data_IF_139992573507
#
_entry.id   IF_139992573507
#
_cell.length_a   1.000
_cell.length_b   1.000
_cell.length_c   1.000
_cell.angle_alpha   90.00
_cell.angle_beta   90.00
_cell.angle_gamma   90.00
#
_symmetry.space_group_name_H-M   'P 1'
#
loop_
_entity.id
_entity.type
_entity.pdbx_description
1 polymer ?
#
# COMPACT_ATOMS: atom_id res chain seq x y z
N UNK A 1 40.39 -11.61 1.73
CA UNK A 1 40.88 -10.04 2.18
C UNK A 1 40.49 -9.62 3.20
N UNK A 2 42.06 -9.66 3.69
CA UNK A 2 42.20 -9.05 5.40
C UNK A 2 42.23 -7.67 5.68
N UNK A 3 40.70 -7.39 5.75
CA UNK A 3 40.66 -5.63 5.77
C UNK A 3 41.07 -5.17 6.93
N UNK A 4 41.90 -4.13 6.65
CA UNK A 4 42.40 -3.45 8.09
C UNK A 4 41.55 -3.23 8.70
N UNK A 5 41.70 -3.68 10.01
CA UNK A 5 40.68 -3.29 10.84
C UNK A 5 40.41 -1.68 11.00
N UNK A 6 41.10 -1.20 10.90
CA UNK A 6 40.87 0.51 10.93
C UNK A 6 40.56 0.81 10.21
N UNK A 7 40.50 0.76 8.86
CA UNK A 7 39.20 0.79 7.63
C UNK A 7 38.39 -0.12 7.89
N UNK A 8 37.87 -0.66 8.50
CA UNK A 8 36.41 -1.29 9.21
C UNK A 8 35.96 -0.52 10.08
N UNK A 9 36.97 -0.20 11.19
CA UNK A 9 35.94 0.57 11.95
C UNK A 9 35.39 2.11 11.50
N UNK A 10 36.69 3.18 10.98
CA UNK A 10 36.19 4.21 9.88
C UNK A 10 34.65 3.68 9.08
N UNK A 11 34.68 2.69 8.50
CA UNK A 11 33.17 2.56 7.88
C UNK A 11 31.99 2.58 8.91
N UNK A 12 32.54 1.73 10.16
CA UNK A 12 31.51 1.78 11.01
C UNK A 12 31.07 2.88 11.77
N UNK A 13 31.96 3.94 11.62
CA UNK A 13 31.31 4.99 12.40
C UNK A 13 30.62 6.01 11.30
N UNK A 14 31.46 6.01 9.89
CA UNK A 14 30.57 6.64 8.98
C UNK A 14 29.10 6.10 8.97
N UNK A 15 28.76 5.31 9.12
CA UNK A 15 27.74 4.44 8.79
C UNK A 15 27.05 4.88 10.00
N UNK A 16 27.75 4.93 11.21
CA UNK A 16 26.58 5.07 12.18
C UNK A 16 26.08 6.52 12.34
N UNK A 17 27.27 7.49 11.92
CA UNK A 17 27.03 8.83 12.01
C UNK A 17 25.57 9.50 11.44
N UNK A 18 25.84 8.71 8.97
CA UNK A 18 24.64 9.02 8.56
C UNK A 18 23.50 8.53 8.91
N UNK A 19 23.02 6.83 9.67
CA UNK A 19 21.96 6.80 10.19
C UNK A 19 21.63 7.76 11.66
N UNK A 20 22.39 8.09 12.43
CA UNK A 20 21.91 9.42 12.99
C UNK A 20 21.53 10.52 12.67
N UNK A 21 22.34 10.67 11.83
CA UNK A 21 21.48 12.32 10.62
C UNK A 21 20.16 11.82 9.94
N UNK A 22 20.39 10.64 9.62
CA UNK A 22 18.74 10.18 9.10
C UNK A 22 17.73 10.11 10.07
N UNK A 23 18.49 9.41 11.42
CA UNK A 23 16.77 9.42 12.35
C UNK A 23 16.66 11.10 13.06
N UNK A 24 17.40 12.09 12.75
CA UNK A 24 17.10 13.08 13.13
C UNK A 24 16.64 13.83 12.05
N UNK A 25 16.29 13.68 10.75
CA UNK A 25 15.39 14.57 9.78
C UNK A 25 14.40 13.73 9.96
N UNK A 26 13.80 12.49 10.39
CA UNK A 26 12.60 11.74 10.56
C UNK A 26 11.96 12.58 12.27
N UNK A 27 13.03 13.04 12.89
CA UNK A 27 12.46 13.20 14.17
C UNK A 27 11.55 14.67 13.97
N UNK A 28 11.49 15.25 12.76
CA UNK A 28 10.85 16.05 12.50
C UNK A 28 9.25 16.00 13.18
N UNK A 29 9.13 15.09 12.26
CA UNK A 29 7.77 14.41 12.51
C UNK A 29 7.23 13.81 13.88
N UNK A 30 8.46 12.72 14.54
CA UNK A 30 8.21 12.38 15.86
C UNK A 30 9.81 12.99 16.69
N UNK A 31 9.43 13.65 17.53
CA UNK A 31 10.59 14.04 18.76
C UNK A 31 10.93 12.99 19.34
N UNK A 32 9.65 12.12 19.57
CA UNK A 32 10.17 11.16 21.06
C UNK A 32 11.12 10.05 20.75
N UNK A 33 10.91 9.86 19.24
CA UNK A 33 12.02 8.44 18.52
C UNK A 33 13.34 8.60 18.57
N UNK A 34 13.65 10.22 17.80
CA UNK A 34 14.93 10.41 18.08
C UNK A 34 15.57 10.54 19.91
N UNK A 35 14.88 10.96 20.51
CA UNK A 35 15.29 11.69 21.21
C UNK A 35 16.06 10.01 22.72
N UNK A 36 15.24 9.12 22.95
CA UNK A 36 15.47 8.00 23.21
C UNK A 36 16.55 6.91 22.55
N UNK A 37 16.24 7.03 20.69
CA UNK A 37 17.35 6.35 20.32
C UNK A 37 19.17 6.94 20.21
N UNK A 38 19.01 8.25 20.07
CA UNK A 38 20.30 9.25 19.95
C UNK A 38 20.76 9.29 21.10
N UNK A 39 20.50 9.24 22.74
CA UNK A 39 21.03 9.31 23.58
C UNK A 39 21.36 7.84 24.45
N UNK A 40 20.64 6.53 23.82
CA UNK A 40 21.31 5.50 24.26
C UNK A 40 22.08 4.53 23.84
N UNK A 41 22.53 4.98 22.52
CA UNK A 41 23.13 3.93 21.62
C UNK A 41 25.08 4.55 21.77
N UNK A 42 25.73 3.27 21.57
CA UNK A 42 27.32 3.28 21.86
C UNK A 42 28.17 3.31 20.40
N UNK A 43 27.05 2.51 19.67
CA UNK A 43 27.91 1.99 17.89
C UNK A 43 26.79 1.55 16.93
N UNK A 44 27.14 1.60 15.99
CA UNK A 44 26.26 1.18 14.99
C UNK A 44 25.10 0.16 15.06
N UNK A 45 25.87 -1.06 15.79
CA UNK A 45 24.87 -2.26 15.78
C UNK A 45 23.86 -2.32 16.76
N UNK A 46 24.36 -1.56 17.81
CA UNK A 46 22.93 -0.72 19.12
C UNK A 46 21.98 -0.47 18.21
N UNK A 47 22.70 0.97 17.60
CA UNK A 47 21.62 1.83 16.63
C UNK A 47 20.29 0.96 15.97
N UNK A 48 21.52 0.16 15.20
CA UNK A 48 20.45 -0.67 14.32
C UNK A 48 19.63 -1.42 14.97
N UNK A 49 19.66 -1.97 16.30
CA UNK A 49 18.96 -3.20 16.74
C UNK A 49 17.83 -1.64 17.53
N UNK A 50 18.20 -0.65 17.74
CA UNK A 50 16.89 0.19 18.42
C UNK A 50 16.18 0.62 17.58
N UNK A 51 16.18 0.36 16.27
CA UNK A 51 15.18 1.37 15.08
C UNK A 51 14.88 0.40 15.03
N UNK A 52 15.05 -1.07 14.78
CA UNK A 52 14.36 -2.33 14.39
C UNK A 52 13.00 -2.77 15.80
N UNK A 53 14.01 -2.59 16.79
CA UNK A 53 12.85 -2.35 17.99
C UNK A 53 11.90 -1.67 17.94
N UNK A 54 11.55 -0.43 17.21
CA UNK A 54 10.63 0.45 17.17
C UNK A 54 9.89 -0.13 16.34
N UNK A 55 10.72 -0.39 15.21
CA UNK A 55 9.25 -0.89 14.27
C UNK A 55 8.76 -2.08 14.84
N UNK A 56 9.20 -2.90 15.29
CA UNK A 56 8.29 -4.02 16.22
C UNK A 56 6.96 -3.48 17.17
N UNK A 57 7.64 -2.06 17.79
CA UNK A 57 6.45 -1.83 18.44
C UNK A 57 4.96 -0.63 17.60
N UNK A 58 5.91 -0.38 16.26
CA UNK A 58 4.82 0.10 15.45
C UNK A 58 3.67 -0.91 14.76
N UNK A 59 4.53 -1.77 14.32
CA UNK A 59 3.83 -3.03 14.33
C UNK A 59 2.91 -3.94 15.27
N UNK A 60 2.91 -3.83 16.69
CA UNK A 60 2.29 -3.96 17.20
C UNK A 60 1.17 -2.66 17.65
N UNK A 61 1.77 -1.74 17.44
CA UNK A 61 0.76 -0.61 17.78
C UNK A 61 -0.50 -0.56 16.71
N UNK A 62 -0.08 -0.83 15.60
CA UNK A 62 -1.12 -1.06 14.14
C UNK A 62 -1.60 -2.38 14.23
N UNK A 63 -1.51 -3.33 14.53
CA UNK A 63 -2.46 -4.49 14.94
C UNK A 63 -3.35 -4.09 16.59
N UNK A 64 -3.09 -3.45 17.53
CA UNK A 64 -3.79 -2.65 18.07
C UNK A 64 -4.98 -1.89 17.91
N UNK A 65 -4.32 -1.09 17.14
CA UNK A 65 -5.26 -0.01 16.07
C UNK A 65 -6.15 -0.53 14.92
N UNK A 66 -5.82 -1.86 14.74
CA UNK A 66 -6.71 -2.71 13.39
C UNK A 66 -7.68 -2.91 14.35
N UNK A 67 -7.48 -4.15 15.47
CA UNK A 67 -8.40 -4.65 17.07
C UNK A 67 -9.23 -3.62 16.42
N UNK A 68 -9.05 -2.47 17.46
CA UNK A 68 -10.05 -1.31 17.92
C UNK A 68 -10.74 -1.21 16.47
N UNK A 69 -10.28 -0.91 15.62
CA UNK A 69 -10.98 0.04 14.20
C UNK A 69 -12.06 -1.27 13.75
N UNK A 70 -11.78 -2.80 13.79
CA UNK A 70 -12.68 -3.70 13.52
C UNK A 70 -13.84 -3.88 14.95
N UNK A 71 -13.44 -3.52 15.96
CA UNK A 71 -14.71 -3.49 16.87
C UNK A 71 -15.67 -2.41 16.60
N UNK A 72 -14.88 -1.27 16.30
CA UNK A 72 -16.05 0.27 16.00
C UNK A 72 -16.71 0.16 14.77
N UNK A 73 -16.08 -0.65 13.92
CA UNK A 73 -16.98 -1.34 12.60
C UNK A 73 -18.32 -2.20 12.59
N UNK A 74 -17.77 -2.91 13.64
CA UNK A 74 -18.73 -3.76 14.20
C UNK A 74 -20.31 -3.25 14.87
N UNK A 75 -19.93 -2.46 15.98
CA UNK A 75 -20.52 -1.33 16.67
C UNK A 75 -21.51 -0.92 15.54
N UNK A 76 -20.48 0.28 14.57
CA UNK A 76 -21.44 1.20 13.56
C UNK A 76 -22.43 0.42 12.95
N UNK A 77 -21.83 -1.33 11.94
CA UNK A 77 -22.70 -1.91 11.51
C UNK A 77 -23.97 -2.20 12.47
N UNK A 78 -24.10 -2.31 13.79
CA UNK A 78 -25.03 -2.91 14.35
C UNK A 78 -25.80 -1.69 14.80
N UNK A 79 -25.07 -0.34 14.96
CA UNK A 79 -26.24 0.87 15.09
C UNK A 79 -27.22 1.24 13.56
N UNK A 80 -26.64 0.49 12.41
CA UNK A 80 -27.19 1.44 11.48
C UNK A 80 -28.51 0.09 11.16
N UNK A 81 -27.55 -1.04 11.62
CA UNK A 81 -28.62 -2.07 11.35
C UNK A 81 -30.09 -1.85 11.95
N UNK A 82 -30.04 -1.13 13.63
CA UNK A 82 -31.23 -1.00 14.45
C UNK A 82 -31.73 0.27 13.68
N UNK A 83 -30.99 1.15 13.35
CA UNK A 83 -31.71 2.67 12.80
C UNK A 83 -32.59 2.13 11.60
N UNK A 84 -32.00 1.13 10.78
CA UNK A 84 -32.88 0.26 9.80
C UNK A 84 -33.80 -0.34 10.16
N UNK A 85 -33.92 -1.11 11.26
CA UNK A 85 -35.02 -1.87 11.65
C UNK A 85 -36.60 -0.73 12.20
N UNK A 86 -35.51 0.30 12.94
CA UNK A 86 -36.55 1.71 12.96
C UNK A 86 -37.19 1.83 12.42
N UNK A 87 -36.98 2.38 11.20
CA UNK A 87 -37.22 3.38 9.94
C UNK A 87 -38.36 2.05 9.44
N UNK A 88 -38.21 0.81 9.75
CA UNK A 88 -38.72 0.07 8.76
C UNK A 88 -40.43 -0.28 9.88
N UNK A 89 -39.88 -0.47 11.25
CA UNK A 89 -40.99 -0.50 12.27
C UNK A 89 -41.97 1.03 12.42
N UNK A 90 -41.12 1.55 11.74
CA UNK A 90 -42.35 3.16 11.82
C UNK A 90 -42.79 3.48 10.27
N UNK A 91 -42.68 3.13 9.09
CA UNK A 91 -43.17 2.80 7.90
C UNK A 91 -44.05 2.05 8.01
N UNK A 92 -44.21 0.80 8.74
CA UNK A 92 -44.92 0.01 9.09
C UNK A 92 -46.28 0.11 10.03
N UNK A 93 -46.20 1.38 11.00
CA UNK A 93 -46.95 2.03 11.75
C UNK A 93 -47.29 3.14 11.37
N UNK A 94 -47.03 3.86 10.35
CA UNK A 94 -47.51 5.20 9.74
C UNK A 94 -49.14 4.43 8.58
N UNK A 95 -48.38 3.76 8.00
CA UNK A 95 -49.05 2.73 6.66
C UNK A 95 -50.07 2.34 7.59
N UNK A 96 -50.03 1.36 8.89
CA UNK A 96 -51.24 0.74 9.44
C UNK A 96 -52.38 1.59 10.06
N UNK A 97 -51.54 2.80 10.40
CA UNK A 97 -52.41 4.43 10.79
C UNK A 97 -53.16 4.37 9.22
N UNK A 98 -52.77 4.93 8.55
CA UNK A 98 -52.98 5.53 7.44
C UNK A 98 -52.52 6.76 7.63
N UNK A 99 -51.63 7.21 8.17
CA UNK A 99 -51.02 8.13 8.67
C UNK A 99 -49.88 8.66 7.16
N UNK A 100 -49.89 9.22 6.11
CA UNK A 100 -48.69 9.94 5.10
C UNK A 100 -47.71 10.62 5.14
N UNK A 101 -47.93 11.79 7.11
CA UNK A 101 -47.19 12.34 7.83
C UNK A 101 -47.43 12.23 8.98
N UNK A 102 -46.08 12.83 10.28
CA UNK A 102 -46.33 13.04 11.24
C UNK A 102 -45.31 13.68 11.74
N UNK A 103 -45.72 15.13 12.49
CA UNK A 103 -44.50 15.44 13.16
C UNK A 103 -44.62 15.02 14.66
N UNK A 104 -43.19 15.00 15.01
CA UNK A 104 -42.60 14.47 16.32
C UNK A 104 -41.36 15.93 16.98
N UNK A 105 -41.28 15.91 18.16
CA UNK A 105 -40.82 16.91 18.35
C UNK A 105 -39.44 16.82 18.43
N UNK A 106 -38.78 16.09 17.46
CA UNK A 106 -37.80 16.16 17.20
C UNK A 106 -37.58 15.82 15.16
N UNK A 107 -38.77 15.37 15.08
CA UNK A 107 -38.26 15.48 13.36
C UNK A 107 -39.41 15.44 13.03
N UNK A 108 -39.92 15.42 11.42
CA UNK A 108 -40.85 15.13 10.40
C UNK A 108 -40.88 14.07 9.93
N UNK A 109 -41.86 12.60 10.35
CA UNK A 109 -42.04 11.47 9.24
C UNK A 109 -42.93 11.52 8.06
N UNK A 110 -43.01 11.23 7.21
CA UNK A 110 -43.43 11.14 6.16
C UNK A 110 -43.04 9.97 5.17
N UNK A 111 -43.95 9.06 4.66
CA UNK A 111 -44.38 8.38 3.74
C UNK A 111 -44.22 8.68 2.51
N UNK A 112 -43.51 7.84 1.47
CA UNK A 112 -43.31 8.09 -0.04
C UNK A 112 -42.96 7.22 -0.47
N UNK A 113 -43.55 6.55 -1.94
CA UNK A 113 -43.19 5.78 -2.64
C UNK A 113 -41.53 5.83 -2.61
N UNK A 114 -41.11 4.53 -2.74
CA UNK A 114 -39.79 4.04 -2.68
C UNK A 114 -39.11 4.29 -4.60
N UNK A 115 -38.23 4.82 -4.44
CA UNK A 115 -37.34 5.07 -6.06
C UNK A 115 -37.55 3.98 -6.82
N UNK A 116 -38.12 4.05 -7.71
CA UNK A 116 -37.59 2.81 -8.89
C UNK A 116 -35.84 2.82 -9.03
N UNK A 117 -35.70 1.48 -8.52
CA UNK A 117 -34.07 1.29 -8.81
C UNK A 117 -34.03 0.31 -10.13
N UNK A 118 -33.53 0.58 -11.32
CA UNK A 118 -32.55 -0.38 -12.28
C UNK A 118 -31.79 -1.67 -11.39
N UNK A 119 -32.55 -2.66 -11.94
CA UNK A 119 -31.77 -4.26 -11.11
C UNK A 119 -31.54 -4.87 -12.39
N UNK A 120 -29.68 -5.24 -12.71
CA UNK A 120 -29.29 -5.32 -14.08
C UNK A 120 -29.31 -7.17 -13.72
N UNK A 121 -29.89 -7.79 -13.76
CA UNK A 121 -30.40 -9.26 -13.87
C UNK A 121 -29.67 -10.00 -14.79
N UNK A 122 -29.75 -9.62 -16.19
CA UNK A 122 -29.23 -10.36 -17.55
C UNK A 122 -28.01 -9.25 -18.21
N UNK A 123 -27.06 -8.70 -17.02
CA UNK A 123 -26.33 -7.66 -17.91
C UNK A 123 -26.36 -7.84 -19.50
N UNK A 124 -25.82 -9.26 -19.65
CA UNK A 124 -25.70 -9.31 -21.42
C UNK A 124 -27.30 -8.58 -22.22
N UNK A 125 -27.83 -8.80 -21.67
CA UNK A 125 -28.89 -8.51 -22.33
C UNK A 125 -29.40 -6.85 -22.22
N UNK A 126 -28.57 -6.36 -21.88
CA UNK A 126 -28.54 -4.96 -21.39
C UNK A 126 -27.81 -4.21 -22.87
N UNK A 127 -28.69 -3.55 -22.96
CA UNK A 127 -28.70 -2.40 -24.29
C UNK A 127 -27.10 -1.63 -24.35
N UNK A 128 -26.41 -2.02 -25.41
CA UNK A 128 -25.34 -1.19 -25.10
C UNK A 128 -25.34 0.40 -24.89
N UNK A 129 -26.04 0.91 -25.21
CA UNK A 129 -26.49 2.44 -24.87
C UNK A 129 -26.17 2.36 -23.31
N UNK A 130 -26.71 1.84 -22.07
CA UNK A 130 -26.56 2.13 -20.97
C UNK A 130 -25.29 1.66 -20.59
N UNK A 131 -24.17 0.84 -21.50
CA UNK A 131 -23.28 0.52 -20.60
C UNK A 131 -22.04 1.56 -21.14
N UNK A 132 -21.20 1.99 -20.45
CA UNK A 132 -19.94 3.36 -20.32
C UNK A 132 -18.95 2.09 -20.77
N UNK A 133 -18.20 2.58 -21.99
CA UNK A 133 -16.86 2.16 -22.51
C UNK A 133 -15.66 2.60 -21.63
N UNK A 134 -15.04 1.30 -20.88
CA UNK A 134 -13.49 1.49 -19.86
C UNK A 134 -12.90 1.85 -20.89
N UNK A 135 -11.92 2.55 -20.63
CA UNK A 135 -10.23 3.01 -21.13
C UNK A 135 -9.49 1.61 -20.47
N UNK A 136 -8.45 1.65 -21.93
CA UNK A 136 -7.56 0.17 -21.62
C UNK A 136 -7.03 0.11 -20.61
N UNK A 137 -6.98 -0.65 -18.99
CA UNK A 137 -6.77 -0.83 -18.11
C UNK A 137 -5.13 -1.50 -18.42
N UNK A 138 -4.22 -0.64 -18.35
CA UNK A 138 -2.55 -0.81 -18.43
C UNK A 138 -2.06 -2.19 -17.59
N UNK A 139 -1.93 -3.06 -18.25
CA UNK A 139 -1.21 -4.22 -17.62
C UNK A 139 0.03 -3.98 -17.10
N UNK A 140 0.37 -3.64 -15.85
CA UNK A 140 1.64 -3.34 -15.21
C UNK A 140 2.02 -4.65 -14.52
N UNK A 141 1.83 -6.09 -14.50
CA UNK A 141 2.07 -7.33 -14.37
C UNK A 141 2.61 -7.91 -15.80
N UNK A 142 2.81 -7.29 -17.21
CA UNK A 142 3.27 -7.46 -17.91
C UNK A 142 4.43 -6.95 -18.34
N UNK A 143 4.15 -5.62 -17.83
CA UNK A 143 5.22 -4.50 -18.22
C UNK A 143 6.21 -5.05 -17.03
N UNK A 144 5.91 -5.08 -16.04
CA UNK A 144 7.10 -5.83 -14.92
C UNK A 144 7.76 -6.60 -15.16
N UNK A 145 7.07 -8.00 -16.17
CA UNK A 145 7.67 -8.90 -16.57
C UNK A 145 8.78 -8.76 -17.82
N UNK A 146 8.16 -7.83 -18.86
CA UNK A 146 8.70 -7.64 -19.55
C UNK A 146 10.55 -7.03 -19.72
N UNK A 147 9.99 -5.94 -18.47
CA UNK A 147 11.37 -5.16 -18.06
C UNK A 147 12.24 -5.91 -17.00
N UNK A 148 11.83 -6.86 -16.37
CA UNK A 148 12.82 -7.80 -15.89
C UNK A 148 13.44 -8.97 -16.47
N UNK A 149 13.00 -9.31 -17.50
CA UNK A 149 13.43 -10.44 -18.57
C UNK A 149 14.74 -9.39 -19.89
N UNK A 150 14.26 -8.22 -19.83
CA UNK A 150 15.11 -7.52 -20.75
C UNK A 150 16.18 -7.31 -19.59
N UNK A 151 16.32 -7.02 -18.36
CA UNK A 151 17.29 -6.54 -17.65
C UNK A 151 18.13 -7.90 -17.14
N UNK A 152 17.45 -9.05 -17.48
CA UNK A 152 18.76 -10.26 -16.89
C UNK A 152 19.46 -10.50 -18.15
N UNK A 153 18.54 -10.29 -19.14
CA UNK A 153 19.27 -10.40 -21.04
C UNK A 153 20.59 -10.03 -20.88
N UNK A 154 20.78 -8.19 -20.35
CA UNK A 154 21.80 -7.15 -20.27
C UNK A 154 22.38 -7.58 -19.43
N UNK A 155 22.38 -7.78 -18.54
CA UNK A 155 23.41 -8.79 -17.34
C UNK A 155 24.16 -9.75 -17.63
N UNK A 156 23.52 -10.77 -18.32
CA UNK A 156 23.72 -12.19 -18.54
C UNK A 156 24.47 -11.64 -20.25
N UNK A 157 24.33 -10.67 -20.57
CA UNK A 157 24.96 -10.35 -22.05
C UNK A 157 26.68 -9.30 -21.34
N UNK A 158 26.54 -8.88 -21.00
CA UNK A 158 27.74 -7.98 -19.77
C UNK A 158 28.74 -9.02 -19.29
N UNK A 159 28.09 -9.75 -18.60
CA UNK A 159 29.05 -11.02 -18.36
C UNK A 159 30.02 -11.96 -18.93
N UNK A 160 29.69 -11.82 -20.20
CA UNK A 160 31.00 -12.23 -21.19
C UNK A 160 32.00 -11.10 -21.38
N UNK A 161 33.31 -11.91 -21.28
CA UNK A 161 34.35 -11.29 -21.82
C UNK A 161 34.93 -11.37 -22.74
N UNK A 162 34.49 -11.62 -24.16
CA UNK A 162 34.75 -11.79 -25.17
C UNK A 162 34.06 -10.44 -25.54
N UNK A 163 34.90 -9.27 -25.92
CA UNK A 163 34.44 -8.29 -26.71
C UNK A 163 33.21 -8.20 -27.53
N UNK A 164 33.67 -9.46 -28.88
CA UNK A 164 32.98 -9.57 -30.21
C UNK A 164 31.53 -10.48 -30.00
N UNK A 165 32.05 -11.58 -28.56
CA UNK A 165 30.80 -12.19 -28.20
C UNK A 165 29.60 -11.20 -27.64
N UNK A 166 30.27 -10.43 -26.80
CA UNK A 166 29.22 -9.51 -25.90
C UNK A 166 28.53 -8.53 -26.98
N UNK A 167 28.65 -8.30 -27.88
CA UNK A 167 28.31 -7.16 -29.33
C UNK A 167 27.07 -7.96 -29.65
N UNK A 168 27.48 -8.79 -29.89
CA UNK A 168 26.43 -10.55 -30.62
C UNK A 168 25.06 -10.65 -30.04
N UNK A 169 25.76 -11.00 -28.39
CA UNK A 169 25.03 -10.62 -27.34
C UNK A 169 23.65 -9.74 -27.12
N UNK A 170 24.48 -8.07 -26.85
CA UNK A 170 23.43 -7.33 -26.73
C UNK A 170 22.33 -7.12 -28.14
N UNK A 171 23.15 -7.33 -29.22
CA UNK A 171 22.36 -7.45 -30.38
C UNK A 171 21.32 -8.53 -30.15
N UNK A 172 21.30 -9.56 -30.04
CA UNK A 172 20.48 -10.68 -29.88
C UNK A 172 19.06 -10.16 -28.24
N UNK A 173 20.02 -9.53 -27.08
CA UNK A 173 19.16 -8.96 -26.53
C UNK A 173 17.86 -7.90 -27.06
N UNK A 174 18.53 -7.15 -27.36
CA UNK A 174 17.55 -5.45 -28.81
C UNK A 174 16.38 -6.73 -29.76
N UNK A 175 16.95 -7.13 -29.75
CA UNK A 175 16.48 -8.49 -30.59
C UNK A 175 14.87 -9.27 -30.11
N UNK A 176 15.26 -9.68 -28.80
CA UNK A 176 14.42 -10.58 -28.35
C UNK A 176 13.25 -9.65 -27.00
N UNK A 177 14.20 -8.73 -26.89
CA UNK A 177 13.61 -8.08 -25.55
C UNK A 177 14.11 -6.11 -26.06
N UNK A 178 13.38 -5.59 -27.24
CA UNK A 178 13.37 -4.59 -27.49
C UNK A 178 12.86 -3.73 -26.18
N UNK A 179 13.25 -2.08 -26.15
CA UNK A 179 13.15 -1.47 -25.48
C UNK A 179 11.88 -0.65 -25.17
N UNK A 180 11.22 -0.89 -24.29
CA UNK A 180 9.56 0.09 -24.11
C UNK A 180 9.29 1.14 -24.27
N UNK A 181 9.23 2.34 -25.18
CA UNK A 181 9.07 3.51 -25.00
C UNK A 181 8.48 3.94 -23.52
N UNK A 182 8.96 4.56 -23.11
CA UNK A 182 8.15 5.40 -22.18
C UNK A 182 8.17 4.73 -20.78
N UNK A 183 9.15 3.99 -20.50
CA UNK A 183 8.65 2.70 -19.20
C UNK A 183 10.77 2.65 -19.25
N UNK A 184 10.73 3.00 -17.12
CA UNK A 184 11.94 2.64 -17.04
C UNK A 184 12.27 1.60 -16.27
N UNK A 185 13.49 0.73 -15.89
CA UNK A 185 13.24 0.08 -15.01
C UNK A 185 13.50 0.92 -13.96
N UNK A 186 13.36 0.72 -12.31
CA UNK A 186 13.33 1.13 -11.21
C UNK A 186 14.62 0.47 -11.19
N UNK A 187 15.86 1.15 -10.08
CA UNK A 187 16.52 0.99 -9.98
C UNK A 187 17.32 0.52 -8.88
N UNK A 188 16.05 -1.00 -8.96
CA UNK A 188 16.89 -2.34 -8.46
C UNK A 188 17.37 -2.01 -6.79
N UNK A 189 17.38 -1.40 -6.13
CA UNK A 189 18.03 -0.56 -4.96
C UNK A 189 17.93 -2.83 -3.62
N UNK A 190 18.66 -2.39 -3.23
CA UNK A 190 18.41 -3.31 -1.78
C UNK A 190 16.76 -3.00 -1.15
N UNK A 191 16.17 -4.50 -0.55
CA UNK A 191 15.06 -4.07 0.17
C UNK A 191 15.61 -4.70 1.39
N UNK A 192 15.28 -4.18 2.42
CA UNK A 192 15.09 -4.87 3.77
C UNK A 192 13.62 -5.67 3.98
N UNK A 193 14.29 -7.16 4.10
CA UNK A 193 13.06 -7.67 4.98
C UNK A 193 13.38 -8.53 6.08
N UNK A 194 12.00 -8.08 7.05
CA UNK A 194 12.23 -8.91 8.20
C UNK A 194 11.25 -9.81 8.26
N UNK A 195 11.79 -11.31 9.37
CA UNK A 195 11.18 -12.14 9.58
C UNK A 195 11.31 -12.39 10.96
N UNK A 196 9.57 -12.04 11.30
CA UNK A 196 9.23 -12.20 12.90
C UNK A 196 8.95 -13.74 13.08
#
# INVERSE_FOLDING_TARGET
>A
MNVDPRFALQQELVAQQNLLEQIRSLAETDPDFAADIIEGQTNLVELISAVDATILDDEVLLEGVKTALDKLQNRKRAAENRIELKRRLLLHALDEAGLKTLRTPSSTLSLRDAGIKAIALSPEDIPSRFWKAQPPKLDQEALTKAIRAREKALKEAESIEDPEARQRALATVDALHPPIPGVAASNGGLTLSRRV
#
